data_IF_254765450363
#
_entry.id   IF_254765450363
#
_cell.length_a   1.000
_cell.length_b   1.000
_cell.length_c   1.000
_cell.angle_alpha   90.00
_cell.angle_beta   90.00
_cell.angle_gamma   90.00
#
_symmetry.space_group_name_H-M   'P 1'
#
loop_
_entity.id
_entity.type
_entity.pdbx_description
1 polymer ?
#
# COMPACT_ATOMS: atom_id res chain seq x y z
N UNK A 1 12.47 1.11 -19.11
CA UNK A 1 10.61 1.56 -19.64
C UNK A 1 10.64 2.38 -18.28
N UNK A 2 9.68 3.57 -19.16
CA UNK A 2 9.66 4.34 -18.04
C UNK A 2 8.37 3.83 -17.42
N UNK A 3 8.05 4.55 -16.15
CA UNK A 3 6.63 3.86 -15.18
C UNK A 3 6.08 4.72 -15.30
N UNK A 4 4.71 4.11 -15.44
CA UNK A 4 3.46 5.07 -15.86
C UNK A 4 2.59 5.20 -14.28
N UNK A 5 1.84 6.51 -14.47
CA UNK A 5 1.22 6.60 -13.07
C UNK A 5 0.28 7.28 -13.82
N UNK A 6 -0.93 6.79 -12.85
CA UNK A 6 -2.40 7.68 -12.76
C UNK A 6 -2.35 8.64 -11.97
N UNK A 7 -2.52 9.88 -12.24
CA UNK A 7 -2.79 10.54 -11.40
C UNK A 7 -4.37 11.57 -11.51
N UNK A 8 -5.15 11.13 -10.44
CA UNK A 8 -6.29 11.97 -10.23
C UNK A 8 -6.14 13.47 -9.55
N UNK A 9 -6.42 13.85 -9.78
CA UNK A 9 -6.50 15.59 -8.77
C UNK A 9 -7.42 16.76 -9.81
N UNK A 10 -8.27 17.47 -9.04
CA UNK A 10 -9.55 18.11 -10.05
C UNK A 10 -9.06 19.31 -9.56
N UNK A 11 -7.87 19.41 -8.90
CA UNK A 11 -7.23 21.12 -8.93
C UNK A 11 -6.42 21.39 -10.35
N UNK A 12 -6.75 22.33 -11.23
CA UNK A 12 -6.31 22.33 -12.70
C UNK A 12 -4.07 22.87 -12.83
N UNK A 13 -4.42 23.38 -11.56
CA UNK A 13 -3.02 24.04 -11.15
C UNK A 13 -2.10 23.40 -10.45
N UNK A 14 -2.49 22.55 -9.84
CA UNK A 14 -1.83 21.76 -8.72
C UNK A 14 -1.47 20.37 -10.05
N UNK A 15 -2.76 19.87 -10.29
CA UNK A 15 -2.85 18.32 -11.52
C UNK A 15 -1.82 18.58 -12.50
N UNK A 16 -1.83 19.71 -13.30
CA UNK A 16 -0.74 20.55 -13.65
C UNK A 16 0.72 20.25 -13.75
N UNK A 17 0.97 21.04 -12.45
CA UNK A 17 1.98 21.25 -11.64
C UNK A 17 2.60 19.96 -11.56
N UNK A 18 1.87 18.88 -11.04
CA UNK A 18 2.17 17.30 -10.03
C UNK A 18 2.59 16.79 -11.77
N UNK A 19 1.50 16.99 -12.68
CA UNK A 19 2.03 16.10 -14.09
C UNK A 19 3.51 16.94 -14.65
N UNK A 20 3.73 17.80 -14.76
CA UNK A 20 5.11 18.80 -15.23
C UNK A 20 6.42 18.12 -14.20
N UNK A 21 6.00 17.92 -13.25
CA UNK A 21 7.19 17.92 -12.27
C UNK A 21 7.76 16.56 -12.22
N UNK A 22 6.49 14.91 -12.31
CA UNK A 22 6.49 13.92 -12.42
C UNK A 22 7.25 13.38 -13.77
N UNK A 23 6.48 14.31 -14.85
CA UNK A 23 7.29 14.06 -16.20
C UNK A 23 8.68 14.75 -16.04
N UNK A 24 9.22 15.43 -15.50
CA UNK A 24 10.19 15.85 -15.53
C UNK A 24 11.18 15.22 -14.69
N UNK A 25 11.05 14.48 -13.97
CA UNK A 25 11.88 12.99 -13.02
C UNK A 25 11.76 11.46 -13.64
N UNK A 26 10.94 11.83 -14.93
CA UNK A 26 11.29 10.15 -15.89
C UNK A 26 9.98 9.50 -15.77
N UNK A 27 9.09 9.83 -15.10
CA UNK A 27 7.99 9.44 -15.24
C UNK A 27 6.91 9.68 -16.52
N UNK A 28 5.78 8.28 -16.84
CA UNK A 28 4.69 9.03 -17.86
C UNK A 28 3.71 9.19 -16.83
N UNK A 29 3.12 10.43 -16.81
CA UNK A 29 1.83 11.04 -16.11
C UNK A 29 0.63 11.26 -16.68
N UNK A 30 -0.18 10.34 -16.91
CA UNK A 30 -1.46 10.32 -17.32
C UNK A 30 -2.32 10.81 -16.12
N UNK A 31 -2.75 12.56 -16.44
CA UNK A 31 -3.76 13.07 -15.43
C UNK A 31 -4.74 13.00 -15.71
N UNK A 32 -6.39 13.00 -14.60
CA UNK A 32 -7.48 12.88 -14.83
C UNK A 32 -7.96 13.43 -13.52
N UNK A 33 -9.23 15.23 -14.28
CA UNK A 33 -9.78 15.39 -13.64
C UNK A 33 -10.75 15.03 -12.29
N UNK A 34 -11.09 13.75 -12.10
CA UNK A 34 -12.17 12.92 -11.18
C UNK A 34 -12.27 11.52 -11.15
N UNK A 35 -12.96 11.56 -9.96
CA UNK A 35 -12.59 9.88 -9.89
C UNK A 35 -13.30 9.02 -11.04
N UNK A 36 -14.40 9.48 -11.78
CA UNK A 36 -15.01 8.86 -12.98
C UNK A 36 -13.80 8.02 -14.03
N UNK A 37 -12.84 9.47 -14.67
CA UNK A 37 -12.28 9.78 -15.12
C UNK A 37 -11.06 8.60 -14.88
N UNK A 38 -10.56 8.75 -13.82
CA UNK A 38 -9.86 7.48 -13.53
C UNK A 38 -9.84 6.40 -12.92
N UNK A 39 -11.19 6.03 -12.90
CA UNK A 39 -11.74 4.46 -13.11
C UNK A 39 -11.90 4.11 -14.68
N UNK A 40 -12.38 4.94 -15.36
CA UNK A 40 -12.96 4.43 -17.03
C UNK A 40 -11.08 4.53 -17.65
N UNK A 41 -10.47 4.91 -17.17
CA UNK A 41 -8.82 5.20 -17.61
C UNK A 41 -8.03 4.24 -17.16
N UNK A 42 -8.33 3.73 -15.98
CA UNK A 42 -7.79 2.59 -15.13
C UNK A 42 -8.02 0.93 -15.85
N UNK A 43 -9.40 1.06 -15.69
CA UNK A 43 -9.99 0.08 -16.66
C UNK A 43 -9.96 -0.64 -18.15
N UNK A 44 -9.49 0.90 -18.95
CA UNK A 44 -8.97 0.66 -20.16
C UNK A 44 -7.36 0.13 -20.44
N UNK A 45 -6.86 0.76 -19.24
CA UNK A 45 -5.55 0.50 -19.47
C UNK A 45 -4.53 0.09 -17.95
N UNK A 46 -5.09 -0.85 -17.18
CA UNK A 46 -4.88 -1.32 -15.69
C UNK A 46 -3.19 -2.14 -15.70
N UNK A 47 -3.09 -2.92 -17.23
CA UNK A 47 -1.39 -3.33 -17.40
C UNK A 47 -0.70 -2.54 -17.72
N UNK A 48 -0.35 -1.07 -17.93
CA UNK A 48 0.40 -0.53 -18.08
C UNK A 48 0.42 0.58 -16.71
N UNK A 49 -0.25 0.53 -16.27
CA UNK A 49 -0.36 1.62 -14.67
C UNK A 49 0.21 1.12 -13.73
N UNK A 50 1.61 1.53 -13.41
CA UNK A 50 2.57 1.09 -12.24
C UNK A 50 2.44 1.90 -10.70
N UNK A 51 2.05 2.72 -11.44
CA UNK A 51 1.31 3.81 -9.64
C UNK A 51 0.07 4.81 -9.87
N UNK A 52 -0.35 4.70 -8.68
CA UNK A 52 -1.86 5.74 -8.91
C UNK A 52 -1.50 6.83 -7.64
N UNK A 53 -2.27 7.96 -7.66
CA UNK A 53 -2.24 9.05 -7.12
C UNK A 53 -3.54 9.39 -7.30
N UNK A 54 -4.13 9.44 -6.39
CA UNK A 54 -5.50 10.05 -5.77
C UNK A 54 -5.46 11.40 -4.94
N UNK A 55 -6.13 12.45 -5.35
CA UNK A 55 -7.31 13.47 -4.48
C UNK A 55 -8.00 12.71 -3.99
N UNK A 56 -8.35 12.86 -2.48
CA UNK A 56 -9.65 11.89 -2.10
C UNK A 56 -10.73 13.24 -1.89
N UNK A 57 -10.79 14.26 -2.43
CA UNK A 57 -12.09 15.32 -2.56
C UNK A 57 -11.83 15.67 -3.55
N UNK A 58 -12.73 14.20 -4.74
CA UNK A 58 -12.89 15.18 -6.05
C UNK A 58 -14.07 14.56 -6.50
N UNK A 59 -14.76 15.81 -7.67
CA UNK A 59 -16.10 15.62 -8.19
C UNK A 59 -16.35 13.93 -8.43
N UNK A 60 -18.09 13.86 -8.81
CA UNK A 60 -18.23 12.68 -9.14
C UNK A 60 -18.09 11.57 -8.20
N UNK A 61 -16.85 11.18 -8.14
CA UNK A 61 -16.45 10.10 -7.34
C UNK A 61 -15.15 10.44 -6.55
N UNK A 62 -15.03 10.23 -5.22
CA UNK A 62 -14.10 10.48 -4.03
C UNK A 62 -12.77 9.48 -4.53
N UNK A 63 -11.59 9.85 -3.91
CA UNK A 63 -10.68 8.93 -4.19
C UNK A 63 -10.57 7.57 -3.47
N UNK A 64 -11.16 7.64 -2.08
CA UNK A 64 -11.10 6.38 -1.60
C UNK A 64 -12.61 5.56 -2.47
N UNK A 65 -13.86 5.91 -2.95
CA UNK A 65 -14.34 5.24 -3.89
C UNK A 65 -13.52 4.48 -5.20
N UNK A 66 -12.84 5.37 -5.50
CA UNK A 66 -11.76 4.53 -7.19
C UNK A 66 -10.97 3.34 -6.35
N UNK A 67 -10.21 3.72 -4.99
CA UNK A 67 -9.52 3.14 -4.92
C UNK A 67 -9.98 1.56 -4.29
N UNK A 68 -11.19 1.78 -3.71
CA UNK A 68 -12.36 0.57 -3.66
C UNK A 68 -12.01 -0.77 -4.58
N UNK A 69 -12.85 0.50 -5.55
CA UNK A 69 -13.09 -0.65 -6.90
C UNK A 69 -12.26 -1.13 -7.30
N UNK A 70 -10.78 0.10 -7.35
CA UNK A 70 -9.01 -0.60 -7.66
C UNK A 70 -9.04 -1.78 -7.68
N UNK A 71 -9.13 -1.72 -6.00
CA UNK A 71 -8.95 -2.65 -5.31
C UNK A 71 -9.77 -4.41 -5.08
N UNK A 72 -10.72 -4.48 -6.18
CA UNK A 72 -11.75 -5.19 -6.43
C UNK A 72 -11.12 -6.20 -6.97
N UNK A 73 -10.38 -5.74 -8.19
CA UNK A 73 -9.56 -6.65 -9.23
C UNK A 73 -7.92 -6.45 -8.74
N UNK A 74 -7.40 -5.34 -8.48
CA UNK A 74 -5.91 -5.21 -8.50
C UNK A 74 -5.33 -4.54 -6.87
N UNK A 75 -5.03 -5.63 -6.60
CA UNK A 75 -4.27 -5.41 -5.13
C UNK A 75 -2.54 -5.78 -5.06
N UNK A 76 -1.87 -5.09 -6.60
CA UNK A 76 -0.70 -4.61 -6.51
C UNK A 76 -0.11 -3.33 -6.51
N UNK A 77 -0.89 -2.95 -7.84
CA UNK A 77 -0.34 -1.21 -8.23
C UNK A 77 -0.64 -0.36 -7.16
N UNK A 78 0.24 0.13 -6.49
CA UNK A 78 0.79 1.14 -5.41
C UNK A 78 0.00 2.20 -5.23
N UNK A 79 -1.11 2.62 -4.52
CA UNK A 79 -1.68 3.91 -4.28
C UNK A 79 -1.64 4.84 -3.24
N UNK A 80 -1.09 5.82 -3.72
CA UNK A 80 -0.87 7.16 -2.98
C UNK A 80 -2.10 8.01 -2.42
N UNK A 81 -2.54 8.33 -1.98
CA UNK A 81 -3.72 9.96 -1.40
C UNK A 81 -3.35 10.89 -1.57
N UNK A 82 -3.38 11.80 -2.11
CA UNK A 82 -3.37 13.45 -1.74
C UNK A 82 -4.22 13.85 -0.59
N UNK A 83 -4.22 14.33 0.44
CA UNK A 83 -5.64 14.53 1.40
C UNK A 83 -5.19 16.26 1.71
N UNK A 84 -6.29 16.42 2.43
CA UNK A 84 -6.22 17.92 3.09
C UNK A 84 -5.96 17.65 4.81
N UNK A 85 -5.68 18.56 5.10
CA UNK A 85 -4.62 18.13 7.24
C UNK A 85 -6.21 17.72 8.09
N UNK A 86 -7.06 18.29 7.31
CA UNK A 86 -8.76 17.76 8.63
C UNK A 86 -8.89 16.80 8.47
N UNK A 87 -8.67 15.68 7.99
CA UNK A 87 -9.47 14.57 7.34
C UNK A 87 -8.75 13.38 8.77
N UNK A 88 -8.41 13.67 9.59
CA UNK A 88 -7.88 12.36 10.66
C UNK A 88 -8.57 11.12 10.77
N UNK A 89 -10.33 11.04 10.44
CA UNK A 89 -11.16 10.06 10.32
C UNK A 89 -10.64 9.38 9.05
N UNK A 90 -10.91 10.30 7.97
CA UNK A 90 -10.58 9.70 6.63
C UNK A 90 -9.40 9.03 6.31
N UNK A 91 -7.74 9.20 6.82
CA UNK A 91 -6.51 8.29 6.92
C UNK A 91 -7.21 6.84 7.06
N UNK A 92 -7.77 6.73 8.39
CA UNK A 92 -8.61 5.44 8.51
C UNK A 92 -9.17 4.70 7.77
N UNK A 93 -10.22 5.42 6.98
CA UNK A 93 -10.60 4.64 6.26
C UNK A 93 -10.06 4.51 4.89
N UNK A 94 -8.95 5.10 4.56
CA UNK A 94 -8.57 4.85 3.36
C UNK A 94 -7.32 3.08 3.54
N UNK A 95 -6.86 3.57 4.63
CA UNK A 95 -5.82 2.36 4.97
C UNK A 95 -6.66 1.05 5.20
N UNK A 96 -8.17 1.00 5.26
CA UNK A 96 -8.96 -0.30 5.21
C UNK A 96 -9.23 -0.16 3.49
N UNK A 97 -9.36 0.18 2.97
CA UNK A 97 -9.72 0.29 0.91
C UNK A 97 -8.02 -0.34 0.81
N UNK A 98 -6.91 -0.39 1.35
CA UNK A 98 -5.43 -1.01 1.02
C UNK A 98 -4.81 0.63 0.24
N UNK A 99 -4.75 1.57 0.97
CA UNK A 99 -3.73 2.43 0.12
C UNK A 99 -2.33 2.07 0.96
N UNK A 100 -1.51 2.53 0.01
CA UNK A 100 0.00 2.37 0.27
C UNK A 100 1.12 3.32 1.07
N UNK A 101 0.62 4.20 1.07
CA UNK A 101 0.84 5.93 1.28
C UNK A 101 0.09 6.78 1.64
N UNK A 102 0.04 8.18 2.11
CA UNK A 102 -0.98 9.14 2.56
C UNK A 102 0.15 10.65 2.26
N UNK A 103 -0.19 11.45 1.48
CA UNK A 103 0.68 12.60 1.35
C UNK A 103 -0.92 14.04 1.73
N UNK A 104 -0.45 14.64 2.98
CA UNK A 104 -0.87 15.78 3.36
C UNK A 104 -0.76 17.12 2.44
N UNK A 105 -2.05 17.54 2.05
CA UNK A 105 -1.49 18.74 1.55
C UNK A 105 -1.63 19.88 1.90
N UNK A 106 -0.50 21.27 2.43
CA UNK A 106 0.19 20.98 1.47
C UNK A 106 1.22 20.69 1.60
N UNK A 107 2.10 20.43 0.42
CA UNK A 107 3.36 19.38 1.00
C UNK A 107 4.33 19.80 -0.49
N UNK A 108 5.34 19.15 -0.12
CA UNK A 108 6.66 19.85 -0.69
C UNK A 108 6.71 18.18 -2.28
N UNK A 109 6.93 19.20 -3.50
CA UNK A 109 7.30 18.09 -4.37
C UNK A 109 8.35 17.15 -4.08
N UNK A 110 9.51 17.25 -3.44
CA UNK A 110 10.66 16.53 -3.05
C UNK A 110 10.13 15.65 -2.21
N UNK A 111 9.14 15.86 -1.23
CA UNK A 111 8.36 14.63 -0.60
C UNK A 111 7.63 13.78 -1.21
N UNK A 112 6.94 14.16 -2.00
CA UNK A 112 6.00 13.15 -3.32
C UNK A 112 6.53 12.35 -3.53
N UNK A 113 7.82 13.17 -4.48
CA UNK A 113 9.49 12.03 -5.28
C UNK A 113 9.54 11.10 -3.72
N UNK A 114 10.19 11.43 -2.92
CA UNK A 114 10.44 10.61 -1.88
C UNK A 114 9.81 9.00 -1.57
N UNK A 115 8.04 9.73 -1.68
CA UNK A 115 7.65 8.55 -0.89
C UNK A 115 7.23 7.72 -2.17
N UNK A 116 6.89 7.65 -3.53
CA UNK A 116 6.91 7.19 -4.66
C UNK A 116 8.08 6.29 -5.29
N UNK A 117 9.38 6.97 -4.79
CA UNK A 117 10.63 5.99 -5.23
C UNK A 117 10.94 4.97 -3.90
N UNK A 118 10.35 5.72 -2.52
CA UNK A 118 10.22 4.56 -1.28
C UNK A 118 9.21 3.47 -1.90
N UNK A 119 8.10 3.50 -2.70
CA UNK A 119 7.17 2.61 -2.76
C UNK A 119 7.77 1.63 -3.76
N UNK A 120 8.24 2.43 -5.09
CA UNK A 120 8.98 1.21 -5.95
C UNK A 120 9.80 0.43 -5.33
N UNK A 121 10.84 1.02 -4.83
CA UNK A 121 12.28 0.13 -4.27
C UNK A 121 11.20 -0.97 -3.65
N UNK A 122 10.32 -0.59 -3.02
CA UNK A 122 10.02 -2.04 -2.19
C UNK A 122 9.61 -2.74 -3.36
N UNK A 123 8.79 -2.48 -4.09
CA UNK A 123 7.94 -3.06 -5.31
C UNK A 123 9.17 -3.90 -6.42
N UNK A 124 10.06 -3.11 -6.52
CA UNK A 124 11.12 -3.80 -7.26
C UNK A 124 12.67 -4.91 -6.42
N UNK A 125 12.61 -4.42 -4.70
CA UNK A 125 13.32 -5.74 -3.96
C UNK A 125 12.33 -6.68 -3.96
N UNK A 126 11.61 -6.84 -4.32
CA UNK A 126 10.55 -8.13 -4.43
C UNK A 126 10.73 -9.36 -5.85
N UNK A 127 11.52 -8.37 -6.64
CA UNK A 127 12.04 -9.15 -7.52
C UNK A 127 13.23 -9.78 -8.09
N UNK A 128 14.18 -9.73 -6.92
CA UNK A 128 15.33 -10.58 -6.87
C UNK A 128 15.28 -11.61 -5.84
N UNK A 129 14.08 -12.31 -5.47
CA UNK A 129 14.25 -13.06 -4.51
C UNK A 129 13.22 -14.54 -5.39
N UNK A 130 14.51 -15.67 -5.43
CA UNK A 130 14.14 -17.35 -5.83
C UNK A 130 12.42 -17.24 -5.41
N UNK A 131 11.50 -18.43 -6.08
CA UNK A 131 10.63 -19.18 -5.49
C UNK A 131 10.82 -19.81 -4.72
N UNK A 132 10.87 -19.29 -3.28
CA UNK A 132 10.48 -20.08 -2.37
C UNK A 132 8.87 -19.62 -1.41
N UNK A 133 7.91 -20.14 -1.82
CA UNK A 133 7.24 -20.79 -0.74
C UNK A 133 7.66 -20.62 0.61
N UNK A 134 7.28 -19.77 1.38
CA UNK A 134 7.60 -19.84 2.71
C UNK A 134 6.25 -20.58 3.38
N UNK A 135 6.90 -21.51 4.03
CA UNK A 135 5.39 -22.45 5.58
C UNK A 135 5.41 -21.75 6.57
N UNK A 136 4.47 -21.20 6.77
CA UNK A 136 3.83 -20.62 7.84
C UNK A 136 2.57 -21.32 8.26
N UNK A 137 3.17 -22.56 9.42
CA UNK A 137 1.81 -23.17 9.79
C UNK A 137 1.19 -24.19 8.59
N UNK A 138 0.19 -24.32 8.73
CA UNK A 138 -0.23 -25.26 7.52
C UNK A 138 -0.20 -24.46 6.09
N UNK A 139 0.05 -23.20 6.28
CA UNK A 139 -0.57 -22.09 4.92
C UNK A 139 0.88 -21.67 4.45
N UNK A 140 1.23 -21.17 3.37
CA UNK A 140 2.48 -21.56 2.42
C UNK A 140 1.98 -19.63 2.05
N UNK A 141 2.92 -18.83 1.98
CA UNK A 141 3.14 -17.55 1.52
C UNK A 141 4.27 -17.16 0.58
N UNK A 142 3.81 -17.01 -0.80
CA UNK A 142 4.63 -16.33 -1.71
C UNK A 142 4.96 -14.60 -1.64
N UNK A 143 6.01 -14.39 -1.11
CA UNK A 143 6.57 -12.61 -1.40
C UNK A 143 6.36 -12.06 -2.59
N UNK A 144 6.86 -12.92 -3.58
CA UNK A 144 7.10 -12.46 -4.92
C UNK A 144 5.94 -11.86 -5.49
N UNK A 145 4.73 -12.60 -5.31
CA UNK A 145 3.77 -13.06 -5.83
C UNK A 145 2.56 -12.23 -5.11
N UNK A 146 2.91 -11.88 -3.85
CA UNK A 146 1.77 -11.11 -3.35
C UNK A 146 0.94 -12.10 -2.68
N UNK A 147 0.94 -13.22 -2.80
CA UNK A 147 -0.07 -14.31 -2.29
C UNK A 147 -0.16 -15.50 -1.08
N UNK A 148 -0.60 -15.01 -0.33
CA UNK A 148 -1.21 -16.16 1.01
C UNK A 148 -2.07 -17.59 0.48
N UNK A 149 -1.55 -18.88 0.33
CA UNK A 149 -2.59 -19.68 -0.01
C UNK A 149 -2.62 -20.20 1.50
N UNK A 150 -4.05 -20.19 1.98
CA UNK A 150 -5.08 -20.42 2.87
C UNK A 150 -5.98 -21.59 2.33
N UNK A 151 -6.59 -22.34 3.91
CA UNK A 151 -7.22 -23.66 3.56
C UNK A 151 -8.35 -23.62 2.93
N UNK A 152 -9.02 -21.87 2.57
CA UNK A 152 -10.15 -21.80 1.83
C UNK A 152 -9.37 -21.31 0.44
N UNK A 153 -8.38 -21.41 0.18
CA UNK A 153 -7.61 -21.16 -1.13
C UNK A 153 -6.99 -19.88 -1.17
N UNK A 154 -6.43 -19.08 -2.48
CA UNK A 154 -5.61 -17.87 -2.69
C UNK A 154 -5.97 -16.68 -2.13
N UNK A 155 -5.27 -15.97 -1.08
CA UNK A 155 -5.69 -14.68 -1.11
C UNK A 155 -4.47 -13.80 -1.41
N UNK A 156 -5.09 -13.00 -2.65
CA UNK A 156 -3.69 -11.79 -2.76
C UNK A 156 -3.84 -10.99 -1.72
N UNK A 157 -2.78 -10.32 -1.54
CA UNK A 157 -2.29 -9.36 -0.82
C UNK A 157 -2.09 -8.04 -1.10
N UNK A 158 -2.50 -6.68 -0.87
CA UNK A 158 -1.63 -5.37 -0.74
C UNK A 158 -0.14 -5.26 -0.77
N UNK A 159 0.17 -4.07 -1.57
CA UNK A 159 1.56 -4.05 -0.75
C UNK A 159 2.44 -3.74 0.09
N UNK A 160 1.56 -2.75 1.11
CA UNK A 160 1.48 -3.26 2.50
C UNK A 160 1.31 -4.61 3.35
N UNK A 161 0.18 -5.23 3.06
CA UNK A 161 0.02 -6.19 3.68
C UNK A 161 1.15 -7.70 3.30
N UNK A 162 1.84 -7.68 2.12
CA UNK A 162 2.60 -8.60 2.10
C UNK A 162 4.15 -7.75 2.47
N UNK A 163 4.37 -6.60 2.40
CA UNK A 163 5.52 -5.77 2.89
C UNK A 163 5.62 -6.21 4.59
N UNK A 164 4.54 -6.54 5.07
CA UNK A 164 4.72 -6.43 6.86
C UNK A 164 4.65 -8.13 7.01
N UNK A 165 3.92 -8.62 6.14
CA UNK A 165 3.96 -10.08 6.42
C UNK A 165 5.31 -10.62 6.07
N UNK A 166 5.86 -10.16 5.03
CA UNK A 166 7.34 -10.69 4.68
C UNK A 166 8.49 -10.43 6.35
N UNK A 167 7.82 -9.20 6.64
CA UNK A 167 8.78 -9.03 7.84
C UNK A 167 8.34 -9.89 9.07
N UNK A 168 7.34 -10.16 9.33
CA UNK A 168 7.06 -11.32 10.56
C UNK A 168 7.18 -12.54 10.03
N UNK A 169 7.49 -12.99 8.81
CA UNK A 169 7.87 -14.60 8.28
C UNK A 169 9.51 -14.04 8.63
N UNK A 170 10.00 -13.37 8.66
CA UNK A 170 11.76 -13.55 8.43
C UNK A 170 11.54 -13.16 9.76
N UNK A 171 10.92 -12.78 10.84
CA UNK A 171 10.77 -12.91 12.46
C UNK A 171 10.40 -13.82 13.18
N UNK A 172 9.51 -15.01 12.40
CA UNK A 172 9.25 -15.92 13.42
C UNK A 172 9.48 -16.40 14.79
N UNK A 173 8.58 -16.49 15.37
CA UNK A 173 8.88 -16.83 17.06
C UNK A 173 10.16 -15.65 17.53
N UNK A 174 10.32 -14.63 16.77
CA UNK A 174 11.02 -13.18 17.10
C UNK A 174 10.36 -11.90 17.33
N UNK A 175 10.96 -11.13 18.19
CA UNK A 175 9.86 -9.63 18.15
C UNK A 175 10.27 -8.61 17.05
N UNK A 176 9.61 -8.22 16.21
CA UNK A 176 9.60 -7.52 15.14
C UNK A 176 9.09 -5.89 16.05
N UNK A 177 10.28 -5.06 16.08
CA UNK A 177 10.24 -4.00 16.57
C UNK A 177 9.10 -3.27 16.03
N UNK A 178 8.22 -2.25 16.61
CA UNK A 178 6.94 -1.05 15.57
C UNK A 178 7.92 -0.34 14.92
N UNK A 179 8.32 0.43 15.53
CA UNK A 179 9.09 1.63 15.08
C UNK A 179 10.66 1.51 14.20
N UNK A 180 11.27 0.29 13.98
CA UNK A 180 11.78 -0.03 12.35
C UNK A 180 10.96 -0.51 11.99
N UNK A 181 10.08 -1.29 11.86
CA UNK A 181 9.12 -1.70 10.73
C UNK A 181 8.34 -0.62 10.43
N UNK A 182 7.65 0.36 10.91
CA UNK A 182 7.14 1.64 10.62
C UNK A 182 8.78 2.36 9.55
N UNK A 183 9.46 2.44 10.25
CA UNK A 183 10.50 3.22 9.38
C UNK A 183 10.89 2.23 8.13
N UNK A 184 10.98 1.23 8.29
CA UNK A 184 11.22 0.57 7.16
C UNK A 184 9.97 0.17 6.08
N UNK A 185 8.42 0.07 6.40
CA UNK A 185 7.39 0.23 5.49
C UNK A 185 7.00 1.23 4.83
N UNK A 186 6.73 2.62 6.11
CA UNK A 186 6.41 4.03 5.70
C UNK A 186 6.85 4.95 5.56
N UNK A 187 8.37 4.56 5.85
CA UNK A 187 9.61 5.43 5.53
C UNK A 187 9.87 6.55 7.03
N UNK A 188 8.65 6.61 7.94
CA UNK A 188 8.70 6.76 9.55
C UNK A 188 7.86 6.54 10.25
N UNK A 189 8.34 6.64 11.90
CA UNK A 189 6.89 6.25 13.16
C UNK A 189 6.30 6.96 13.09
N UNK A 190 5.63 8.23 12.37
CA UNK A 190 4.62 9.04 13.19
C UNK A 190 3.30 8.07 14.03
N UNK A 191 2.35 9.03 14.33
CA UNK A 191 1.47 8.64 15.06
C UNK A 191 0.17 7.82 13.96
N UNK A 192 0.63 8.47 12.70
CA UNK A 192 -0.45 7.60 11.86
C UNK A 192 0.47 6.70 11.30
N UNK A 193 1.21 6.73 11.02
CA UNK A 193 1.66 5.85 10.41
C UNK A 193 1.41 3.88 11.29
N UNK A 194 1.63 4.50 12.56
CA UNK A 194 1.48 3.83 13.89
C UNK A 194 0.35 2.85 13.71
N UNK A 195 -0.95 4.08 13.77
CA UNK A 195 -2.48 3.19 13.49
C UNK A 195 -2.89 2.47 11.93
N UNK A 196 -1.92 2.93 10.59
CA UNK A 196 -1.79 1.96 9.88
C UNK A 196 -1.70 1.26 10.36
N UNK A 197 -0.22 0.78 10.53
CA UNK A 197 0.26 -0.61 11.10
C UNK A 197 -0.93 -1.38 11.70
N UNK A 198 -1.70 -0.89 12.78
CA UNK A 198 -2.55 -1.92 13.51
C UNK A 198 -3.69 -2.35 12.49
N UNK A 199 -3.96 -1.16 11.75
CA UNK A 199 -4.92 -1.89 10.79
C UNK A 199 -4.55 -2.98 9.95
N UNK A 200 -3.48 -2.97 9.33
CA UNK A 200 -2.52 -4.64 8.78
C UNK A 200 -2.50 -5.11 9.52
N UNK A 201 -2.24 -5.24 10.93
CA UNK A 201 -2.06 -6.00 12.13
C UNK A 201 -3.19 -6.99 11.91
N UNK A 202 -4.23 -6.54 12.44
CA UNK A 202 -5.96 -7.04 12.12
C UNK A 202 -5.89 -7.85 11.28
N UNK A 203 -5.81 -6.94 9.66
CA UNK A 203 -6.09 -7.65 8.69
C UNK A 203 -5.16 -9.25 8.27
N UNK A 204 -3.87 -8.83 8.78
CA UNK A 204 -3.10 -10.31 8.66
C UNK A 204 -3.89 -11.36 9.53
N UNK A 205 -3.86 -10.78 10.97
CA UNK A 205 -4.63 -11.97 11.76
C UNK A 205 -6.18 -12.72 11.44
N UNK A 206 -6.32 -11.57 10.69
CA UNK A 206 -8.22 -12.12 9.79
C UNK A 206 -7.48 -13.77 8.82
N UNK A 207 -6.54 -13.37 7.98
CA UNK A 207 -5.98 -14.01 7.26
C UNK A 207 -5.78 -15.37 7.75
N UNK A 208 -4.72 -15.04 8.64
CA UNK A 208 -3.63 -15.82 9.09
C UNK A 208 -4.43 -17.00 10.10
N UNK A 209 -5.71 -16.40 10.78
CA UNK A 209 -6.61 -17.31 11.76
C UNK A 209 -7.05 -18.62 11.26
N UNK A 210 -7.04 -18.99 9.85
CA UNK A 210 -7.52 -20.17 9.26
C UNK A 210 -6.49 -21.43 9.94
N UNK A 211 -5.81 -21.29 10.58
CA UNK A 211 -4.69 -22.03 10.98
C UNK A 211 -4.27 -21.88 12.57
N UNK A 212 -4.84 -22.34 13.49
CA UNK A 212 -5.26 -22.08 14.67
C UNK A 212 -3.54 -22.12 15.34
N UNK A 213 -2.29 -23.04 14.52
CA UNK A 213 -0.92 -23.22 15.26
C UNK A 213 -0.35 -21.05 15.09
N UNK A 214 -1.57 -20.83 14.15
CA UNK A 214 -0.77 -19.29 13.79
C UNK A 214 -0.83 -18.28 14.59
N UNK A 215 -0.42 -17.05 15.34
CA UNK A 215 -0.91 -16.02 16.01
C UNK A 215 0.13 -15.12 15.70
N UNK A 216 -0.42 -13.48 15.79
CA UNK A 216 0.37 -12.59 15.96
C UNK A 216 0.02 -11.96 17.23
N UNK A 217 0.84 -12.12 18.35
CA UNK A 217 0.85 -11.39 19.24
C UNK A 217 1.55 -9.92 19.42
N UNK A 218 0.51 -9.55 20.21
CA UNK A 218 1.20 -8.11 20.71
C UNK A 218 2.32 -7.88 21.44
N UNK A 219 3.52 -7.34 21.75
CA UNK A 219 4.38 -7.52 22.56
C UNK A 219 4.26 -5.74 23.08
N UNK A 220 3.99 -5.51 24.35
CA UNK A 220 3.41 -3.84 24.96
C UNK A 220 4.49 -3.38 25.05
N UNK A 221 4.58 -2.26 24.42
CA UNK A 221 5.59 -1.02 23.85
C UNK A 221 6.67 -1.17 23.57
N UNK A 222 6.62 -2.85 22.41
CA UNK A 222 7.77 -3.25 21.38
C UNK A 222 7.12 -3.21 20.34
N UNK A 223 6.54 -4.18 20.10
CA UNK A 223 6.24 -4.46 18.82
C UNK A 223 5.02 -5.71 18.58
N UNK A 224 5.48 -6.48 17.38
CA UNK A 224 4.87 -7.64 17.13
C UNK A 224 5.89 -8.71 17.43
N UNK A 225 4.70 -10.08 17.11
CA UNK A 225 5.46 -11.38 17.38
C UNK A 225 4.72 -12.35 16.71
N UNK A 226 5.14 -12.90 15.54
CA UNK A 226 4.40 -13.96 14.72
C UNK A 226 4.84 -15.03 15.87
N UNK A 227 3.94 -16.18 16.16
CA UNK A 227 4.04 -17.41 16.62
C UNK A 227 3.45 -18.69 15.29
N UNK A 228 4.68 -19.40 15.52
CA UNK A 228 4.06 -20.52 14.88
C UNK A 228 4.45 -21.89 15.68
N UNK A 229 2.73 -22.63 15.92
CA UNK A 229 3.21 -23.74 17.26
C UNK A 229 3.43 -25.26 16.63
#
# INVERSE_FOLDING_TARGET
MKQHILLAEDDENLGSLLTTFLNSKGYQTKWVKNGKEALDFYRAFANTIDFIILDVMMPEKDGFAVAKEIRLTDKKTPILFLTAKSMKEDKLKGFDVGADDYLTKPFAMEELIARIQAIFRRVGDASIIKEERVAIGSLQFDSNKSILYTLSGEKKLTTKENALLSLLVKNINDVLDRQATLRAIWGDDNYFNGRSMDVYIAKLRKLLNEDPAIEIMNIHGIGFKLIVK
#
